data_IF_215911803392
#
_entry.id   IF_215911803392
#
_cell.length_a   1.000
_cell.length_b   1.000
_cell.length_c   1.000
_cell.angle_alpha   90.00
_cell.angle_beta   90.00
_cell.angle_gamma   90.00
#
_symmetry.space_group_name_H-M   'P 1'
#
loop_
_entity.id
_entity.type
_entity.pdbx_description
1 polymer ?
#
# COMPACT_ATOMS: atom_id res chain seq x y z
N UNK A 1 -20.00 -4.78 -3.03
CA UNK A 1 -20.00 -4.18 -1.73
C UNK A 1 -19.77 -3.08 -1.84
N UNK A 2 -20.14 -1.78 -1.66
CA UNK A 2 -19.66 -0.27 -1.73
C UNK A 2 -18.25 -0.28 -1.17
N UNK A 3 -17.22 0.14 -1.70
CA UNK A 3 -16.04 0.46 -1.27
C UNK A 3 -15.86 2.16 -1.44
N UNK A 4 -14.70 2.23 -0.57
CA UNK A 4 -13.79 4.04 -0.88
C UNK A 4 -12.78 4.10 -1.62
N UNK A 5 -12.25 4.74 -1.86
CA UNK A 5 -10.46 5.27 -1.92
C UNK A 5 -10.46 6.42 -1.23
N UNK A 6 -9.14 6.17 -0.59
CA UNK A 6 -8.88 7.76 0.35
C UNK A 6 -7.30 7.49 0.04
N UNK A 7 -6.74 8.34 -0.60
CA UNK A 7 -4.99 9.26 -0.86
C UNK A 7 -4.80 9.22 0.57
N UNK A 8 -3.38 8.55 0.97
CA UNK A 8 -3.04 8.72 2.23
C UNK A 8 -1.00 9.11 2.07
N UNK A 9 -0.77 9.92 2.62
CA UNK A 9 0.70 9.84 2.75
C UNK A 9 1.20 8.76 4.07
N UNK A 10 2.07 8.18 3.92
CA UNK A 10 2.75 7.29 4.86
C UNK A 10 4.12 7.94 5.34
N UNK A 11 4.52 7.87 6.67
CA UNK A 11 5.90 8.78 6.32
C UNK A 11 6.52 7.52 7.38
N UNK A 12 8.20 7.54 6.11
CA UNK A 12 8.80 6.82 7.44
C UNK A 12 10.60 7.33 6.54
N UNK A 13 11.47 7.42 7.55
CA UNK A 13 12.67 7.28 7.40
C UNK A 13 12.68 9.00 7.12
N UNK A 14 11.36 10.10 7.35
CA UNK A 14 11.72 11.63 6.82
C UNK A 14 11.12 11.65 5.36
N UNK A 15 10.90 10.70 4.88
CA UNK A 15 10.29 10.14 3.69
C UNK A 15 8.58 10.38 3.80
N UNK A 16 7.73 10.89 2.61
CA UNK A 16 6.68 10.26 2.43
C UNK A 16 6.22 9.86 1.41
N UNK A 17 5.74 8.69 1.29
CA UNK A 17 5.60 8.05 -0.07
C UNK A 17 3.70 8.04 -0.50
N UNK A 18 3.63 7.67 -1.45
CA UNK A 18 1.95 7.95 -1.54
C UNK A 18 1.20 6.30 -1.23
N UNK A 19 0.20 6.31 -1.04
CA UNK A 19 -0.76 5.13 -0.42
C UNK A 19 -2.62 5.60 -0.53
N UNK A 20 -2.93 4.06 -1.48
CA UNK A 20 -4.18 4.23 -1.56
C UNK A 20 -4.62 3.28 -0.72
N UNK A 21 -5.75 3.88 0.16
CA UNK A 21 -6.61 2.79 1.29
C UNK A 21 -8.28 2.92 0.33
N UNK A 22 -8.38 0.91 0.00
CA UNK A 22 -9.53 1.01 -0.49
C UNK A 22 -10.25 -0.03 0.46
N UNK A 23 -11.03 0.75 0.84
CA UNK A 23 -11.75 -0.06 2.17
C UNK A 23 -13.50 -0.69 1.92
N UNK A 24 -13.96 -1.34 2.40
CA UNK A 24 -15.51 -1.43 2.48
C UNK A 24 -15.65 -0.61 3.42
N UNK A 25 -17.17 -0.95 3.80
CA UNK A 25 -17.99 -0.08 4.29
C UNK A 25 -17.95 -0.64 6.00
N UNK A 26 -17.49 -1.91 5.98
CA UNK A 26 -17.54 -2.88 7.04
C UNK A 26 -16.42 -3.88 7.26
N UNK A 27 -15.84 -3.59 9.04
CA UNK A 27 -14.71 -4.24 9.45
C UNK A 27 -14.00 -5.72 8.60
N UNK A 28 -13.25 -5.84 7.81
CA UNK A 28 -12.39 -6.63 7.01
C UNK A 28 -11.06 -6.96 7.26
N UNK A 29 -10.18 -7.81 6.93
CA UNK A 29 -8.65 -8.21 6.95
C UNK A 29 -8.61 -7.64 6.32
N UNK A 30 -6.80 -6.86 6.40
CA UNK A 30 -6.16 -5.97 5.55
C UNK A 30 -5.59 -6.79 4.51
N UNK A 31 -5.30 -6.56 3.07
CA UNK A 31 -4.14 -7.23 2.19
C UNK A 31 -3.69 -5.55 2.02
N UNK A 32 -2.26 -5.79 1.75
CA UNK A 32 -1.15 -4.52 1.30
C UNK A 32 -0.77 -5.53 -0.10
N UNK A 33 -0.66 -4.26 -0.78
CA UNK A 33 0.00 -4.47 -2.81
C UNK A 33 0.99 -3.67 -2.36
N UNK A 34 2.24 -4.57 -2.84
CA UNK A 34 3.79 -3.93 -3.34
C UNK A 34 3.68 -4.08 -4.36
N UNK A 35 3.87 -3.40 -5.55
CA UNK A 35 4.20 -3.64 -6.41
C UNK A 35 5.49 -3.74 -6.65
N UNK A 36 6.85 -4.33 -8.10
CA UNK A 36 7.45 -4.73 -8.41
C UNK A 36 8.34 -3.54 -8.83
N UNK A 37 10.06 -3.73 -8.56
CA UNK A 37 10.65 -2.32 -8.64
C UNK A 37 10.37 -2.41 -10.40
N UNK A 38 10.16 -0.62 -10.51
CA UNK A 38 10.15 0.08 -11.62
C UNK A 38 8.61 -0.10 -12.17
N UNK A 39 7.58 -0.32 -10.96
CA UNK A 39 6.45 -0.53 -11.16
C UNK A 39 5.58 0.78 -10.39
N UNK A 40 4.44 0.70 -10.03
CA UNK A 40 3.45 1.35 -9.21
C UNK A 40 2.29 0.90 -8.75
N UNK A 41 2.08 1.72 -7.77
CA UNK A 41 0.24 1.09 -7.22
C UNK A 41 -0.93 1.61 -8.22
N UNK A 42 -0.53 2.01 -8.52
CA UNK A 42 -1.29 2.02 -10.66
C UNK A 42 -1.83 0.49 -11.12
N UNK A 43 -0.74 -0.05 -11.15
CA UNK A 43 -1.11 -1.80 -11.55
C UNK A 43 -2.14 -2.57 -10.27
N UNK A 44 -2.27 -2.12 -9.05
CA UNK A 44 -2.98 -2.91 -8.36
C UNK A 44 -4.45 -2.02 -7.81
N UNK A 45 -4.31 -0.84 -8.24
CA UNK A 45 -5.33 -0.37 -7.72
C UNK A 45 -7.19 -0.50 -8.06
N UNK A 46 -7.00 -1.68 -9.63
CA UNK A 46 -8.42 -2.05 -9.73
C UNK A 46 -8.41 -3.67 -8.97
N UNK A 47 -7.17 -4.24 -9.31
CA UNK A 47 -7.51 -5.65 -7.97
C UNK A 47 -7.87 -5.29 -6.85
N UNK A 48 -7.46 -4.18 -6.17
CA UNK A 48 -7.64 -3.71 -4.58
C UNK A 48 -9.12 -3.85 -4.69
N UNK A 49 -9.74 -3.19 -5.65
CA UNK A 49 -11.07 -2.37 -5.77
C UNK A 49 -11.94 -3.63 -5.66
N UNK A 50 -11.40 -4.70 -6.54
CA UNK A 50 -12.04 -6.12 -6.80
C UNK A 50 -12.21 -7.19 -5.00
N UNK A 51 -10.78 -7.10 -4.85
CA UNK A 51 -10.58 -7.65 -3.57
C UNK A 51 -11.36 -6.87 -2.80
N UNK A 52 -11.63 -5.85 -2.43
CA UNK A 52 -12.39 -5.20 -1.28
C UNK A 52 -13.42 -4.69 -1.25
N UNK A 53 -14.52 -5.32 -2.51
CA UNK A 53 -15.77 -5.58 -2.88
C UNK A 53 -15.77 -6.85 -2.07
N UNK A 54 -14.75 -7.71 -1.70
CA UNK A 54 -15.41 -9.23 -1.32
C UNK A 54 -15.00 -8.72 -0.11
N UNK A 55 -15.09 -7.47 0.97
CA UNK A 55 -14.78 -7.13 2.27
C UNK A 55 -13.57 -7.27 2.35
N UNK A 56 -12.55 -6.89 2.29
CA UNK A 56 -11.06 -6.54 2.48
C UNK A 56 -11.33 -4.97 2.72
N UNK A 57 -10.16 -4.70 3.49
CA UNK A 57 -9.44 -3.48 3.41
C UNK A 57 -8.15 -3.82 2.75
N UNK A 58 -7.94 -2.65 1.79
CA UNK A 58 -6.67 -2.65 0.86
C UNK A 58 -6.55 -1.39 1.05
N UNK A 59 -5.04 -1.96 0.63
CA UNK A 59 -3.71 -0.80 1.03
C UNK A 59 -2.93 -1.23 -0.59
N UNK A 60 -2.48 0.08 -1.39
CA UNK A 60 -1.97 0.19 -2.25
C UNK A 60 -1.06 1.09 -1.75
N UNK A 61 0.61 0.86 -2.47
CA UNK A 61 1.38 1.85 -2.33
C UNK A 61 2.50 2.24 -3.38
N UNK A 62 3.35 3.62 -3.50
CA UNK A 62 4.62 3.37 -4.32
C UNK A 62 5.73 3.58 -3.50
N UNK A 63 6.49 2.43 -3.75
CA UNK A 63 7.88 2.41 -2.90
C UNK A 63 8.72 3.45 -2.71
N UNK A 64 9.23 4.01 -2.61
CA UNK A 64 10.16 5.05 -2.66
C UNK A 64 10.77 4.52 -3.76
N UNK A 65 11.42 5.80 -4.53
CA UNK A 65 12.01 5.72 -5.69
C UNK A 65 11.22 5.36 -6.75
N UNK A 66 9.86 5.19 -6.64
CA UNK A 66 8.96 4.88 -7.56
C UNK A 66 7.66 6.48 -7.35
N UNK A 67 7.29 6.33 -8.76
CA UNK A 67 6.21 7.51 -8.96
C UNK A 67 6.83 9.04 -8.27
N UNK A 68 5.91 9.60 -7.24
CA UNK A 68 6.34 11.19 -7.00
C UNK A 68 8.15 11.20 -6.31
N UNK A 69 8.15 10.23 -5.94
CA UNK A 69 9.69 9.53 -5.74
C UNK A 69 10.92 9.26 -6.06
N UNK A 70 10.56 8.94 -7.51
CA UNK A 70 11.36 8.66 -8.92
C UNK A 70 12.91 9.14 -8.62
N UNK A 71 12.77 10.60 -8.22
CA UNK A 71 14.34 11.20 -8.24
C UNK A 71 14.99 10.65 -7.17
N UNK A 72 14.78 9.79 -6.14
CA UNK A 72 15.28 8.76 -5.45
C UNK A 72 15.93 7.88 -5.98
N UNK A 73 15.58 7.63 -6.92
CA UNK A 73 15.39 5.65 -7.44
C UNK A 73 17.28 5.22 -7.52
N UNK A 74 18.16 5.89 -7.66
CA UNK A 74 19.39 5.46 -7.35
C UNK A 74 19.90 5.70 -6.42
N UNK A 75 19.56 6.12 -5.14
CA UNK A 75 20.01 5.92 -4.17
C UNK A 75 18.93 5.05 -2.99
N UNK A 76 18.18 4.96 -3.40
CA UNK A 76 17.34 3.52 -2.71
C UNK A 76 17.69 2.36 -2.88
N UNK A 77 17.76 1.61 -1.31
CA UNK A 77 18.39 0.41 -1.28
C UNK A 77 17.02 -0.40 -0.42
N UNK A 78 17.38 -1.87 -0.85
CA UNK A 78 16.31 -3.07 -0.69
C UNK A 78 15.52 -2.46 1.04
N UNK A 79 16.65 -2.31 1.96
CA UNK A 79 16.17 -2.00 3.43
C UNK A 79 15.50 -0.85 3.26
N UNK A 80 15.36 0.25 2.60
CA UNK A 80 14.93 1.57 2.55
C UNK A 80 13.29 0.84 2.33
N UNK A 81 13.49 0.02 1.27
CA UNK A 81 11.66 -0.64 0.81
C UNK A 81 11.25 -1.26 1.22
N UNK A 82 12.01 -1.83 2.18
CA UNK A 82 11.29 -3.25 3.62
C UNK A 82 10.68 -2.36 4.67
N UNK A 83 11.70 -1.04 5.15
CA UNK A 83 10.78 0.21 5.83
C UNK A 83 9.73 0.98 5.45
N UNK A 84 9.65 0.73 4.15
CA UNK A 84 8.16 1.04 3.46
C UNK A 84 7.55 0.26 3.37
N UNK A 85 7.16 -0.78 3.25
CA UNK A 85 6.33 -1.87 3.85
C UNK A 85 6.00 -2.06 4.90
N UNK A 86 7.04 -1.96 6.05
CA UNK A 86 6.98 -2.08 7.31
C UNK A 86 5.99 -0.85 7.63
N UNK A 87 6.48 0.12 7.31
CA UNK A 87 5.08 1.42 7.68
C UNK A 87 4.05 1.35 6.83
N UNK A 88 4.00 0.75 6.12
CA UNK A 88 2.53 0.88 5.29
C UNK A 88 1.75 -0.47 5.97
N UNK A 89 2.35 -1.40 6.30
CA UNK A 89 1.12 -2.65 7.35
C UNK A 89 1.18 -1.73 8.33
N UNK A 90 1.94 -0.82 8.91
CA UNK A 90 1.14 -0.49 10.54
C UNK A 90 0.42 0.16 9.89
N UNK A 91 0.50 1.28 9.01
CA UNK A 91 -0.89 2.07 9.08
C UNK A 91 -2.41 1.15 8.30
N UNK A 92 -1.76 -0.10 7.45
CA UNK A 92 -2.91 -0.89 7.14
C UNK A 92 -3.69 -1.34 8.78
N UNK A 93 -3.31 -1.61 9.38
CA UNK A 93 -3.37 -2.30 10.77
C UNK A 93 -4.11 -1.56 11.29
N UNK A 94 -3.59 -0.41 11.82
CA UNK A 94 -4.49 0.73 12.26
C UNK A 94 -5.11 1.13 11.82
N UNK A 95 -5.97 0.96 10.76
CA UNK A 95 -6.81 1.05 10.22
C UNK A 95 -8.24 0.60 11.03
N UNK A 96 -9.54 1.73 11.12
CA UNK A 96 -10.63 0.48 12.43
C UNK A 96 -11.59 -0.48 11.33
N UNK A 97 -11.00 -1.63 12.40
CA UNK A 97 -11.99 -2.64 11.89
C UNK A 97 -10.94 -3.72 10.88
N UNK A 98 -9.59 -3.45 11.10
CA UNK A 98 -8.76 -4.40 10.60
C UNK A 98 -7.55 -4.67 11.73
N UNK A 99 -8.01 -6.29 11.89
CA UNK A 99 -8.07 -6.83 13.11
C UNK A 99 -6.64 -7.90 12.81
N UNK A 100 -6.08 -7.48 11.21
CA UNK A 100 -4.74 -8.43 11.07
C UNK A 100 -4.27 -8.07 9.18
N UNK A 101 -3.53 -7.96 8.96
CA UNK A 101 -3.06 -8.33 7.38
C UNK A 101 -2.44 -9.03 6.45
N UNK A 102 -2.49 -9.28 5.54
CA UNK A 102 -1.68 -9.92 4.71
C UNK A 102 -1.03 -9.22 3.44
N UNK A 103 0.49 -9.41 3.29
CA UNK A 103 0.97 -8.37 1.88
C UNK A 103 0.69 -9.26 0.78
N UNK A 104 0.73 -9.05 0.14
CA UNK A 104 0.34 -9.26 -1.84
C UNK A 104 1.93 -8.48 -2.41
N UNK A 105 2.90 -9.17 -2.42
CA UNK A 105 4.32 -8.24 -3.54
C UNK A 105 4.65 -9.19 -4.87
N UNK A 106 4.98 -8.18 -5.61
CA UNK A 106 4.96 -8.50 -6.94
C UNK A 106 6.16 -9.10 -6.77
N UNK A 107 6.44 -10.17 -8.01
CA UNK A 107 7.83 -11.04 -8.59
C UNK A 107 8.41 -9.53 -9.23
N UNK A 108 9.57 -10.10 -9.48
CA UNK A 108 10.35 -9.15 -10.26
C UNK A 108 11.49 -10.22 -10.86
#
# INVERSE_FOLDING_TARGET
MPTRDEAIEIHVDDQAIAGTIVAPTRAMPGVLFVHGWGGSQEHYIARAREISALGCVCLTIDLRGHAETESQKATVTREDNLRDVLAAYDVLVSQPGCPGAMCVAARN
#
